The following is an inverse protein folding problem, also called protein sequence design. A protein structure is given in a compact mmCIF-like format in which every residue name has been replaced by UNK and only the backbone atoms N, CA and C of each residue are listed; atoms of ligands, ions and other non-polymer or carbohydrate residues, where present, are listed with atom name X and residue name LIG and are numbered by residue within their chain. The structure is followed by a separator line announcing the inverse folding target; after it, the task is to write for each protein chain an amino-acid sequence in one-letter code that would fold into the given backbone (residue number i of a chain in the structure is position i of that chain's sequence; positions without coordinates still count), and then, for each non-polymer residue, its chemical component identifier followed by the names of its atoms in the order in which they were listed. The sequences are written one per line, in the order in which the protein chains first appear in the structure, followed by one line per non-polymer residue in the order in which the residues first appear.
data_IF_419347062534
#
_entry.id   IF_419347062534
#
_cell.length_a   1.000
_cell.length_b   1.000
_cell.length_c   1.000
_cell.angle_alpha   90.00
_cell.angle_beta   90.00
_cell.angle_gamma   90.00
#
_symmetry.space_group_name_H-M   'P 1'
#
loop_
_entity.id
_entity.type
_entity.pdbx_description
1 polymer ?
#
# COMPACT_ATOMS: atom_id res chain seq x y z
N UNK A 1 2.35 -6.91 13.87
CA UNK A 1 1.66 -6.78 12.50
C UNK A 1 2.65 -7.24 11.49
N UNK A 2 2.98 -8.79 11.02
CA UNK A 2 4.34 -9.00 9.71
C UNK A 2 3.87 -8.55 8.53
N UNK A 3 2.79 -8.70 8.24
CA UNK A 3 2.79 -8.74 6.96
C UNK A 3 0.41 -8.07 6.99
N UNK A 4 0.73 -7.31 6.43
CA UNK A 4 -0.70 -6.22 6.18
C UNK A 4 -1.50 -6.48 4.09
N UNK A 5 -2.11 -7.14 3.53
CA UNK A 5 -2.75 -7.77 2.88
C UNK A 5 -4.21 -6.69 2.53
N UNK A 6 -4.52 -5.62 1.57
CA UNK A 6 -5.17 -4.86 1.10
C UNK A 6 -5.80 -5.42 -0.37
N UNK A 7 -7.10 -6.00 -0.22
CA UNK A 7 -7.92 -6.72 -1.23
C UNK A 7 -9.17 -6.21 -1.73
N UNK A 8 -9.39 -6.25 -2.53
CA UNK A 8 -10.78 -6.05 -3.18
C UNK A 8 -11.12 -5.33 -4.70
N UNK A 9 -12.21 -5.45 -5.21
CA UNK A 9 -12.45 -4.93 -6.81
C UNK A 9 -11.45 -3.83 -7.49
N UNK A 10 -11.47 -3.93 -8.58
CA UNK A 10 -10.81 -2.97 -10.07
C UNK A 10 -11.28 -1.08 -8.92
N UNK A 11 -10.37 -0.59 -8.87
CA UNK A 11 -11.17 0.78 -8.58
C UNK A 11 -11.37 1.71 -6.89
N UNK A 12 -11.50 0.48 -6.42
CA UNK A 12 -11.78 0.73 -4.75
C UNK A 12 -10.79 1.29 -4.01
N UNK A 13 -9.99 2.02 -4.33
CA UNK A 13 -8.63 2.79 -3.77
C UNK A 13 -7.53 1.56 -2.70
N UNK A 14 -7.37 0.32 -3.24
CA UNK A 14 -6.28 -0.53 -2.74
C UNK A 14 -4.86 0.33 -2.32
N UNK A 15 -4.65 0.38 -3.69
CA UNK A 15 -3.21 1.40 -3.75
C UNK A 15 -3.19 2.18 -2.73
N UNK A 16 -4.05 3.15 -2.55
CA UNK A 16 -4.51 4.33 -2.05
C UNK A 16 -4.06 4.26 -0.22
N UNK A 17 -5.02 3.37 -0.14
CA UNK A 17 -4.96 2.56 1.22
C UNK A 17 -3.61 2.03 1.61
N UNK A 18 -3.24 0.89 1.29
CA UNK A 18 -1.84 0.21 1.28
C UNK A 18 -0.87 1.38 1.06
N UNK A 19 -0.39 2.55 0.50
CA UNK A 19 0.30 3.45 0.32
C UNK A 19 0.66 4.81 1.47
N UNK A 20 -0.96 5.09 2.05
CA UNK A 20 -1.27 5.82 2.79
C UNK A 20 -1.02 5.10 4.56
N UNK A 21 -1.20 3.92 4.39
CA UNK A 21 -0.76 2.98 5.68
C UNK A 21 0.39 2.66 5.62
N UNK A 22 1.59 2.75 4.96
CA UNK A 22 2.59 2.62 4.94
C UNK A 22 3.30 3.29 5.17
N UNK A 23 3.09 5.05 4.69
CA UNK A 23 3.82 6.14 4.66
C UNK A 23 3.27 6.37 6.90
N UNK A 24 2.50 6.34 7.00
CA UNK A 24 1.81 6.31 8.74
C UNK A 24 2.35 5.42 9.56
N UNK A 25 2.83 4.43 8.64
CA UNK A 25 3.64 3.22 9.42
C UNK A 25 5.29 3.72 9.66
N UNK A 26 6.03 4.04 9.02
CA UNK A 26 6.87 4.36 8.43
C UNK A 26 7.20 5.84 9.02
N UNK A 27 6.11 6.64 9.70
CA UNK A 27 6.16 7.82 10.38
C UNK A 27 6.23 7.95 11.62
N UNK A 28 5.60 6.44 12.20
CA UNK A 28 5.94 6.22 13.96
C UNK A 28 7.15 4.99 14.27
N UNK A 29 8.14 5.59 13.35
CA UNK A 29 9.36 4.60 13.61
C UNK A 29 9.70 2.97 12.66
N UNK A 30 8.84 2.97 12.47
CA UNK A 30 8.88 1.17 11.85
C UNK A 30 9.67 1.14 10.76
N UNK A 31 10.31 -0.05 9.98
CA UNK A 31 10.49 -0.26 8.76
C UNK A 31 9.41 -0.79 7.96
N UNK A 32 8.92 -0.33 6.89
CA UNK A 32 7.66 -0.81 6.40
C UNK A 32 8.70 -1.08 4.74
N UNK A 33 7.97 -2.15 4.12
CA UNK A 33 7.98 -1.96 2.83
C UNK A 33 6.40 -2.20 2.64
N UNK A 34 6.50 -1.65 1.37
CA UNK A 34 4.68 -1.45 0.32
C UNK A 34 5.01 -2.13 -1.00
N UNK A 35 4.14 -3.02 -2.03
CA UNK A 35 4.29 -3.25 -3.03
C UNK A 35 2.87 -3.14 -3.39
N UNK A 36 2.97 -3.79 -4.71
CA UNK A 36 2.08 -3.78 -5.43
C UNK A 36 1.96 -4.96 -6.04
N UNK A 37 1.28 -5.72 -6.24
CA UNK A 37 1.15 -7.16 -7.36
C UNK A 37 0.20 -6.83 -8.49
N UNK A 38 -0.11 -5.86 -8.54
CA UNK A 38 -1.09 -5.44 -10.08
C UNK A 38 -0.43 -5.30 -10.73
N UNK A 39 -0.64 -5.49 -12.45
CA UNK A 39 -0.28 -5.29 -13.05
C UNK A 39 0.20 -3.98 -13.94
N UNK A 40 -0.93 -3.08 -13.10
CA UNK A 40 -1.08 -1.64 -13.16
C UNK A 40 0.16 -0.79 -12.04
N UNK A 41 0.71 0.04 -12.95
CA UNK A 41 1.75 0.81 -12.14
C UNK A 41 0.90 2.03 -11.29
N UNK A 42 -0.25 1.48 -10.41
CA UNK A 42 -0.69 2.68 -9.90
C UNK A 42 0.04 3.02 -8.55
N UNK A 43 0.71 2.58 -7.71
CA UNK A 43 1.79 2.75 -6.81
C UNK A 43 2.86 4.08 -7.03
N UNK A 44 3.44 4.20 -8.49
CA UNK A 44 4.48 4.09 -8.63
C UNK A 44 4.13 5.54 -9.83
N UNK A 45 2.77 5.86 -10.29
CA UNK A 45 2.01 6.63 -10.93
C UNK A 45 1.96 8.10 -10.44
N UNK A 46 2.01 8.27 -9.54
CA UNK A 46 2.34 9.20 -8.32
C UNK A 46 3.33 10.10 -8.00
#
# INVERSE_FOLDING_TARGET
MRVLLVTGKGGVGKTTVAAATAVRTADIGKRVLVMSTDPAHSLADA
#
